data_IF_618996956444
#
_entry.id   IF_618996956444
#
_cell.length_a   1.000
_cell.length_b   1.000
_cell.length_c   1.000
_cell.angle_alpha   90.00
_cell.angle_beta   90.00
_cell.angle_gamma   90.00
#
_symmetry.space_group_name_H-M   'P 1'
#
loop_
_entity.id
_entity.type
_entity.pdbx_description
1 polymer ?
#
# COMPACT_ATOMS: atom_id res chain seq x y z
N UNK A 1 -22.58 -14.56 34.85
CA UNK A 1 -22.25 -13.62 33.52
C UNK A 1 -22.62 -14.52 32.36
N UNK A 2 -23.32 -13.31 31.69
CA UNK A 2 -24.02 -14.22 30.39
C UNK A 2 -23.08 -14.62 29.28
N UNK A 3 -22.30 -15.65 28.71
CA UNK A 3 -21.23 -15.97 28.21
C UNK A 3 -21.60 -15.47 27.01
N UNK A 4 -20.44 -15.63 25.77
CA UNK A 4 -20.52 -15.18 24.83
C UNK A 4 -21.59 -15.80 23.68
N UNK A 5 -21.13 -17.71 23.85
CA UNK A 5 -22.37 -18.55 23.13
C UNK A 5 -24.08 -18.25 23.79
N UNK A 6 -23.78 -18.00 25.03
CA UNK A 6 -25.34 -17.00 25.11
C UNK A 6 -26.16 -16.33 24.67
N UNK A 7 -25.09 -15.26 24.26
CA UNK A 7 -25.83 -14.06 23.27
C UNK A 7 -25.68 -14.69 22.11
N UNK A 8 -24.80 -15.49 21.45
CA UNK A 8 -25.35 -16.19 19.83
C UNK A 8 -26.25 -16.72 19.77
N UNK A 9 -27.00 -17.46 20.85
CA UNK A 9 -27.88 -18.52 20.76
C UNK A 9 -29.48 -17.29 20.69
N UNK A 10 -29.24 -16.14 20.88
CA UNK A 10 -30.17 -15.15 20.20
C UNK A 10 -30.60 -14.99 19.12
N UNK A 11 -29.42 -15.44 18.58
CA UNK A 11 -29.75 -15.42 17.17
C UNK A 11 -29.95 -16.47 15.98
N UNK A 12 -30.39 -18.55 16.45
CA UNK A 12 -30.21 -19.31 15.88
C UNK A 12 -31.36 -19.19 14.99
N UNK A 13 -32.85 -18.52 14.98
CA UNK A 13 -33.46 -18.20 14.57
C UNK A 13 -33.90 -16.96 13.46
N UNK A 14 -32.61 -16.46 13.12
CA UNK A 14 -32.56 -15.25 12.76
C UNK A 14 -32.39 -15.96 11.20
N UNK A 15 -32.02 -14.80 10.18
CA UNK A 15 -31.67 -14.69 8.55
C UNK A 15 -30.14 -15.08 9.23
N UNK A 16 -29.77 -15.96 8.23
CA UNK A 16 -28.20 -16.44 8.46
C UNK A 16 -27.26 -15.63 7.48
N UNK A 17 -26.24 -15.35 7.87
CA UNK A 17 -25.18 -14.40 7.18
C UNK A 17 -25.03 -15.57 5.72
N UNK A 18 -24.55 -14.96 4.87
CA UNK A 18 -24.02 -15.14 3.36
C UNK A 18 -23.16 -16.11 3.58
N UNK A 19 -22.99 -17.54 3.13
CA UNK A 19 -21.94 -18.29 2.57
C UNK A 19 -20.27 -17.80 2.02
N UNK A 20 -19.36 -17.58 2.63
CA UNK A 20 -18.09 -16.76 2.19
C UNK A 20 -17.54 -17.55 0.49
N UNK A 21 -18.69 -18.97 0.53
CA UNK A 21 -18.23 -19.37 -1.25
C UNK A 21 -19.17 -19.00 -1.80
N UNK A 22 -20.11 -18.02 -1.75
CA UNK A 22 -21.02 -18.08 -2.64
C UNK A 22 -20.97 -16.32 -2.84
N UNK A 23 -21.23 -15.93 -4.56
CA UNK A 23 -21.35 -14.97 -4.82
C UNK A 23 -22.45 -14.14 -4.98
N UNK A 24 -22.27 -12.74 -4.09
CA UNK A 24 -23.64 -12.12 -4.05
C UNK A 24 -23.89 -10.88 -5.03
N UNK A 25 -25.18 -11.17 -5.67
CA UNK A 25 -26.05 -10.43 -6.70
C UNK A 25 -25.00 -9.30 -6.95
N UNK A 26 -24.79 -8.15 -6.19
CA UNK A 26 -23.45 -6.91 -6.66
C UNK A 26 -22.35 -7.67 -6.73
N UNK A 27 -21.81 -8.62 -6.65
CA UNK A 27 -20.52 -9.10 -6.61
C UNK A 27 -20.72 -9.51 -8.21
N UNK A 28 -21.43 -10.42 -8.38
CA UNK A 28 -21.90 -11.05 -9.98
C UNK A 28 -22.08 -10.00 -10.85
N UNK A 29 -22.55 -8.97 -10.31
CA UNK A 29 -23.11 -7.86 -11.59
C UNK A 29 -21.49 -6.92 -11.84
N UNK A 30 -20.93 -7.11 -10.28
CA UNK A 30 -19.65 -6.14 -10.86
C UNK A 30 -18.57 -6.93 -11.89
N UNK A 31 -18.51 -8.46 -11.82
CA UNK A 31 -17.48 -8.85 -12.38
C UNK A 31 -18.21 -9.21 -14.04
N UNK A 32 -19.47 -9.22 -14.17
CA UNK A 32 -19.71 -9.58 -15.49
C UNK A 32 -19.59 -7.89 -16.22
N UNK A 33 -19.76 -6.95 -15.37
CA UNK A 33 -19.77 -5.58 -16.01
C UNK A 33 -18.17 -5.16 -16.16
N UNK A 34 -17.17 -5.62 -15.51
CA UNK A 34 -15.63 -5.96 -15.99
C UNK A 34 -15.65 -6.70 -16.98
N UNK A 35 -16.12 -7.70 -17.60
CA UNK A 35 -15.74 -8.48 -18.36
C UNK A 35 -16.04 -8.23 -19.53
N UNK A 36 -17.42 -7.29 -19.61
CA UNK A 36 -18.24 -6.86 -20.91
C UNK A 36 -17.02 -5.42 -21.34
N UNK A 37 -16.84 -4.49 -19.75
CA UNK A 37 -15.98 -3.25 -20.18
C UNK A 37 -14.41 -4.12 -20.60
N UNK A 38 -14.19 -5.22 -20.38
CA UNK A 38 -12.70 -5.92 -21.11
C UNK A 38 -12.69 -6.29 -22.65
N UNK A 39 -13.82 -6.79 -22.72
CA UNK A 39 -14.83 -7.44 -24.14
C UNK A 39 -14.51 -6.51 -25.06
N UNK A 40 -15.41 -5.13 -24.46
CA UNK A 40 -15.54 -4.51 -25.43
C UNK A 40 -14.22 -3.55 -25.85
N UNK A 41 -13.35 -3.15 -24.87
CA UNK A 41 -12.41 -2.17 -25.20
C UNK A 41 -11.39 -3.20 -25.84
N UNK A 42 -10.83 -4.54 -25.59
CA UNK A 42 -10.17 -5.26 -26.01
C UNK A 42 -11.29 -5.43 -28.16
N UNK A 43 -12.15 -5.73 -28.01
CA UNK A 43 -12.59 -5.61 -29.30
C UNK A 43 -12.56 -3.93 -30.27
N UNK A 44 -12.76 -3.66 -29.07
CA UNK A 44 -12.50 -1.98 -29.74
C UNK A 44 -11.23 -1.82 -30.20
N UNK A 45 -10.24 -2.22 -29.52
CA UNK A 45 -8.34 -2.02 -29.94
C UNK A 45 -8.12 -2.40 -31.08
N UNK A 46 -8.73 -3.75 -31.57
CA UNK A 46 -9.06 -4.80 -32.29
C UNK A 46 -9.32 -4.35 -34.24
N UNK A 47 -10.88 -3.84 -33.94
CA UNK A 47 -11.69 -3.41 -34.65
C UNK A 47 -11.91 -2.03 -34.43
N UNK A 48 -11.32 -1.25 -34.11
CA UNK A 48 -11.91 0.37 -34.24
C UNK A 48 -10.48 1.16 -33.35
N UNK A 49 -9.78 1.04 -33.99
CA UNK A 49 -8.10 1.27 -32.87
C UNK A 49 -7.97 2.94 -32.81
N UNK A 50 -7.94 3.28 -33.92
CA UNK A 50 -8.22 4.65 -34.15
C UNK A 50 -9.29 5.50 -33.35
N UNK A 51 -10.87 4.83 -32.75
CA UNK A 51 -11.55 5.73 -31.79
C UNK A 51 -11.27 4.98 -30.50
N UNK A 52 -10.76 4.16 -30.52
CA UNK A 52 -10.56 3.27 -28.87
C UNK A 52 -9.29 4.21 -28.47
N UNK A 53 -8.39 3.65 -29.17
CA UNK A 53 -6.99 3.89 -28.69
C UNK A 53 -7.22 5.38 -29.13
N UNK A 54 -6.61 5.48 -30.73
CA UNK A 54 -5.79 6.98 -30.82
C UNK A 54 -6.52 8.13 -30.52
N UNK A 55 -7.75 8.47 -30.18
CA UNK A 55 -8.47 9.37 -30.07
C UNK A 55 -9.39 9.22 -28.56
N UNK A 56 -9.30 8.24 -28.26
CA UNK A 56 -9.61 7.67 -26.90
C UNK A 56 -8.67 7.55 -25.35
N UNK A 57 -8.39 6.76 -25.28
CA UNK A 57 -7.45 5.89 -24.67
C UNK A 57 -5.92 6.76 -24.12
N UNK A 58 -5.65 7.05 -25.49
CA UNK A 58 -3.78 7.58 -25.78
C UNK A 58 -4.03 9.18 -24.95
N UNK A 59 -4.93 9.56 -25.12
CA UNK A 59 -4.73 11.43 -24.60
C UNK A 59 -4.78 11.11 -22.96
N UNK A 60 -5.77 10.00 -22.44
CA UNK A 60 -6.26 10.14 -21.38
C UNK A 60 -4.95 9.25 -20.63
N UNK A 61 -4.88 8.24 -21.05
CA UNK A 61 -3.79 7.26 -20.41
C UNK A 61 -1.97 7.22 -21.04
N UNK A 62 -1.68 6.99 -22.22
CA UNK A 62 -0.61 7.22 -22.75
C UNK A 62 -0.06 8.25 -22.42
N UNK A 63 -0.33 9.18 -23.38
CA UNK A 63 -0.04 10.53 -23.63
C UNK A 63 0.82 11.36 -22.07
N UNK A 64 -0.01 11.06 -21.18
CA UNK A 64 0.57 11.18 -19.73
C UNK A 64 1.80 10.73 -19.16
N UNK A 65 1.60 9.85 -19.74
CA UNK A 65 2.20 8.40 -19.34
C UNK A 65 4.14 8.67 -19.95
N UNK A 66 4.01 9.03 -21.48
CA UNK A 66 4.90 9.48 -21.79
C UNK A 66 5.76 10.83 -21.78
N UNK A 67 4.63 11.58 -21.12
CA UNK A 67 5.18 12.79 -20.84
C UNK A 67 5.78 13.01 -19.47
N UNK A 68 5.34 12.05 -18.73
CA UNK A 68 6.18 11.75 -17.18
C UNK A 68 7.37 10.87 -17.13
N UNK A 69 7.72 10.54 -18.57
CA UNK A 69 8.87 9.30 -19.00
C UNK A 69 9.84 10.09 -19.61
N UNK A 70 9.55 11.25 -20.06
CA UNK A 70 10.12 12.26 -20.56
C UNK A 70 11.03 13.13 -19.76
N UNK A 71 11.60 14.12 -20.25
CA UNK A 71 12.74 14.83 -19.77
C UNK A 71 12.59 16.21 -18.75
N UNK A 72 11.53 16.08 -18.47
CA UNK A 72 10.64 16.76 -17.47
C UNK A 72 10.07 16.19 -16.06
N UNK A 73 9.53 14.61 -16.20
CA UNK A 73 9.24 13.99 -15.25
C UNK A 73 8.08 14.45 -14.23
N UNK A 74 7.47 15.47 -14.96
CA UNK A 74 6.26 16.68 -14.20
C UNK A 74 5.06 16.61 -15.19
N UNK A 75 4.27 15.34 -15.35
CA UNK A 75 2.94 15.15 -15.91
C UNK A 75 1.91 15.66 -14.78
N UNK A 76 0.91 16.92 -14.83
CA UNK A 76 0.07 16.75 -13.97
C UNK A 76 -1.44 15.92 -14.00
N UNK A 77 -2.09 15.36 -13.32
CA UNK A 77 -3.12 15.01 -13.32
C UNK A 77 -4.43 15.49 -14.12
N UNK A 78 -5.15 14.77 -15.17
CA UNK A 78 -6.06 15.53 -15.26
C UNK A 78 -7.99 15.31 -14.42
N UNK A 79 -8.84 15.76 -14.65
CA UNK A 79 -10.04 15.56 -13.88
C UNK A 79 -10.79 14.20 -14.28
N UNK A 80 -10.40 13.85 -15.85
CA UNK A 80 -10.96 12.58 -16.43
C UNK A 80 -10.04 11.03 -16.03
N UNK A 81 -8.79 11.51 -16.28
CA UNK A 81 -7.71 10.47 -15.47
C UNK A 81 -8.34 9.99 -14.35
N UNK A 82 -8.22 11.12 -13.50
CA UNK A 82 -8.25 10.96 -11.82
C UNK A 82 -9.70 10.32 -11.27
N UNK A 83 -10.20 9.83 -12.03
CA UNK A 83 -12.08 10.03 -12.47
C UNK A 83 -11.68 8.19 -12.29
N UNK A 84 -11.35 7.97 -14.05
CA UNK A 84 -10.79 6.55 -14.05
C UNK A 84 -9.95 5.77 -13.07
N UNK A 85 -9.18 6.70 -13.39
CA UNK A 85 -7.89 5.56 -12.23
C UNK A 85 -9.10 5.26 -10.64
N UNK A 86 -9.73 6.11 -10.10
CA UNK A 86 -10.27 5.81 -8.80
C UNK A 86 -12.16 4.94 -9.19
N UNK A 87 -12.36 5.18 -10.19
CA UNK A 87 -13.57 4.18 -10.69
C UNK A 87 -12.48 2.60 -10.81
N UNK A 88 -11.41 2.58 -11.38
CA UNK A 88 -11.08 1.06 -11.65
C UNK A 88 -10.48 0.46 -10.43
N UNK A 89 -9.49 1.36 -9.49
CA UNK A 89 -9.55 1.09 -7.77
C UNK A 89 -10.66 0.58 -7.16
N UNK A 90 -11.73 0.89 -6.90
CA UNK A 90 -13.17 1.13 -6.37
C UNK A 90 -13.58 -0.84 -7.24
N UNK A 91 -13.57 -0.96 -8.69
CA UNK A 91 -14.06 -2.06 -9.21
C UNK A 91 -12.90 -3.24 -8.74
N UNK A 92 -11.88 -2.89 -8.29
CA UNK A 92 -10.67 -3.95 -8.68
C UNK A 92 -11.49 -4.16 -6.97
N UNK A 93 -11.67 -3.77 -6.09
CA UNK A 93 -11.56 -3.79 -4.61
C UNK A 93 -13.12 -4.70 -4.74
N UNK A 94 -13.79 -4.47 -5.14
CA UNK A 94 -15.32 -5.17 -5.21
C UNK A 94 -15.04 -6.45 -5.70
N UNK A 95 -14.06 -6.49 -6.99
CA UNK A 95 -14.12 -7.83 -7.93
C UNK A 95 -13.04 -9.22 -6.91
N UNK A 96 -11.46 -8.17 -6.50
CA UNK A 96 -10.88 -8.87 -5.71
C UNK A 96 -11.12 -9.38 -4.29
N UNK A 97 -11.86 -8.61 -3.89
CA UNK A 97 -12.28 -9.52 -2.11
C UNK A 97 -13.40 -10.65 -2.68
N UNK A 98 -13.89 -10.42 -3.83
CA UNK A 98 -15.00 -11.59 -4.21
C UNK A 98 -13.61 -13.35 -4.48
N UNK A 99 -13.16 -12.95 -5.17
CA UNK A 99 -12.13 -13.84 -5.78
C UNK A 99 -11.46 -14.47 -4.84
N UNK A 100 -10.42 -13.67 -4.04
CA UNK A 100 -9.90 -14.08 -2.77
C UNK A 100 -10.56 -14.55 -1.97
N UNK A 101 -12.02 -14.43 -1.45
CA UNK A 101 -12.68 -14.96 -0.56
C UNK A 101 -12.92 -16.29 -1.03
N UNK A 102 -13.34 -16.78 -2.52
CA UNK A 102 -13.47 -17.42 -3.15
C UNK A 102 -12.34 -18.70 -3.13
N UNK A 103 -11.47 -18.18 -3.35
CA UNK A 103 -9.89 -19.07 -3.30
C UNK A 103 -9.48 -19.13 -1.82
N UNK A 104 -9.98 -18.90 -0.58
CA UNK A 104 -9.99 -18.76 0.81
C UNK A 104 -8.57 -18.02 1.10
N UNK A 105 -8.14 -17.15 0.28
CA UNK A 105 -6.70 -16.76 0.73
C UNK A 105 -6.39 -16.50 2.39
N UNK A 106 -5.70 -15.96 2.76
CA UNK A 106 -5.42 -15.84 3.94
C UNK A 106 -5.92 -14.12 4.16
N UNK A 107 -6.40 -13.78 5.19
CA UNK A 107 -7.03 -12.51 4.99
C UNK A 107 -6.53 -11.94 6.78
N UNK A 108 -5.94 -12.18 7.05
CA UNK A 108 -5.27 -11.85 8.82
C UNK A 108 -4.24 -10.66 8.59
N UNK A 109 -4.11 -10.57 10.39
CA UNK A 109 -2.82 -9.59 9.88
C UNK A 109 -1.53 -9.59 9.72
N UNK A 110 -1.09 -10.93 9.53
CA UNK A 110 -0.28 -11.38 8.92
C UNK A 110 0.13 -10.84 7.35
N UNK A 111 -0.83 -11.09 6.61
CA UNK A 111 -1.13 -10.92 5.30
C UNK A 111 -1.05 -9.63 5.30
N UNK A 112 -1.60 -8.49 6.46
CA UNK A 112 -1.38 -7.37 5.69
C UNK A 112 0.26 -6.88 5.95
N UNK A 113 0.49 -7.36 6.99
CA UNK A 113 2.55 -7.22 6.85
C UNK A 113 2.95 -7.52 5.30
N UNK A 114 2.78 -8.93 5.02
CA UNK A 114 2.56 -8.89 3.61
C UNK A 114 2.62 -7.58 2.73
N UNK A 115 1.61 -7.43 2.73
CA UNK A 115 0.88 -6.45 1.81
C UNK A 115 1.75 -5.31 2.11
N UNK A 116 2.07 -4.70 2.89
CA UNK A 116 2.93 -3.08 3.42
C UNK A 116 3.93 -3.49 2.85
N UNK A 117 4.61 -4.37 2.39
CA UNK A 117 6.28 -4.50 2.19
C UNK A 117 6.32 -4.36 0.64
N UNK A 118 4.90 -4.60 0.35
CA UNK A 118 4.79 -4.90 -1.55
C UNK A 118 4.23 -3.17 -1.93
N UNK A 119 3.75 -2.22 -0.65
CA UNK A 119 3.06 -1.01 -0.84
C UNK A 119 4.23 -0.02 -0.87
N UNK A 120 5.23 -0.54 -0.24
CA UNK A 120 6.83 0.16 0.53
C UNK A 120 7.25 0.01 -1.13
N UNK A 121 7.35 -1.05 -1.64
CA UNK A 121 8.70 -1.32 -2.81
C UNK A 121 7.99 -0.10 -4.07
N UNK A 122 6.80 -0.06 -4.39
CA UNK A 122 6.32 0.72 -5.69
C UNK A 122 6.97 2.41 -5.21
N UNK A 123 6.71 3.07 -4.18
CA UNK A 123 7.62 4.65 -4.26
C UNK A 123 8.80 3.93 -4.28
N UNK A 124 9.75 3.09 -3.40
CA UNK A 124 11.65 2.51 -3.22
C UNK A 124 11.73 2.84 -5.31
N UNK A 125 11.40 2.17 -6.05
CA UNK A 125 11.29 2.19 -7.24
C UNK A 125 11.11 3.60 -8.02
N UNK A 126 9.55 3.90 -7.64
CA UNK A 126 9.66 4.98 -8.29
C UNK A 126 10.82 6.46 -8.14
N UNK A 127 11.34 6.60 -6.79
CA UNK A 127 12.35 7.58 -6.34
C UNK A 127 13.47 7.45 -7.28
N UNK A 128 13.68 5.90 -7.39
CA UNK A 128 15.12 6.03 -7.78
C UNK A 128 14.56 6.27 -9.54
N UNK A 129 13.67 6.14 -10.33
CA UNK A 129 13.23 6.76 -11.16
C UNK A 129 12.99 8.15 -11.50
N UNK A 130 12.72 9.08 -10.45
CA UNK A 130 12.61 10.39 -10.46
C UNK A 130 14.32 11.10 -10.33
N UNK A 131 14.95 10.40 -9.47
CA UNK A 131 16.72 10.49 -9.70
C UNK A 131 16.82 9.98 -11.29
N UNK A 132 16.20 9.51 -12.21
CA UNK A 132 17.51 8.92 -13.33
C UNK A 132 18.00 8.11 -13.65
N UNK A 133 17.90 7.24 -12.30
CA UNK A 133 18.27 5.71 -12.32
C UNK A 133 17.99 4.80 -13.81
N UNK A 134 16.83 5.04 -13.95
CA UNK A 134 16.52 3.50 -15.12
C UNK A 134 16.85 4.39 -16.42
N UNK A 135 17.37 3.30 -17.43
CA UNK A 135 17.54 4.38 -18.87
C UNK A 135 16.31 4.20 -19.23
N UNK A 136 16.54 4.88 -20.85
CA UNK A 136 15.16 5.42 -21.48
C UNK A 136 14.59 4.20 -22.13
N UNK A 137 14.78 2.79 -22.02
CA UNK A 137 14.04 1.48 -22.22
C UNK A 137 13.10 1.12 -21.46
N UNK A 138 13.66 1.46 -19.80
CA UNK A 138 12.80 0.95 -18.73
C UNK A 138 11.98 2.30 -17.88
N UNK A 139 12.36 2.79 -18.19
CA UNK A 139 11.62 4.05 -17.52
C UNK A 139 10.70 4.25 -17.25
N UNK A 140 9.66 4.15 -18.28
CA UNK A 140 8.15 3.94 -18.67
C UNK A 140 7.37 2.92 -18.07
N UNK A 141 8.08 1.55 -17.86
CA UNK A 141 7.72 0.77 -16.53
C UNK A 141 7.55 1.28 -15.42
N UNK A 142 8.38 2.12 -14.69
CA UNK A 142 7.97 3.11 -13.15
C UNK A 142 7.11 3.84 -13.27
N UNK A 143 6.68 4.41 -14.44
CA UNK A 143 5.03 5.30 -14.01
C UNK A 143 3.99 4.61 -14.04
N UNK A 144 3.11 5.60 -13.09
CA UNK A 144 1.82 4.93 -13.15
C UNK A 144 0.95 4.90 -14.09
N UNK A 145 0.11 4.19 -14.34
CA UNK A 145 -0.09 3.44 -13.55
C UNK A 145 0.24 1.87 -14.01
N UNK A 146 1.47 1.89 -14.65
CA UNK A 146 2.61 0.60 -15.18
C UNK A 146 3.37 -0.05 -14.09
N UNK A 147 3.43 0.90 -13.30
CA UNK A 147 4.33 0.63 -12.17
C UNK A 147 3.60 -0.86 -11.02
N UNK A 148 2.52 -0.15 -10.92
CA UNK A 148 1.34 -0.95 -9.58
C UNK A 148 1.10 -2.48 -11.05
N UNK A 149 0.81 -1.94 -12.26
CA UNK A 149 0.21 -3.62 -12.91
C UNK A 149 1.42 -4.26 -12.96
N UNK A 150 2.80 -4.28 -13.04
CA UNK A 150 3.90 -5.02 -13.32
C UNK A 150 4.19 -5.65 -11.85
N UNK A 151 4.56 -4.99 -10.90
CA UNK A 151 4.49 -4.84 -9.57
C UNK A 151 3.42 -5.98 -8.93
N UNK A 152 2.51 -5.87 -9.63
CA UNK A 152 1.08 -6.76 -9.33
C UNK A 152 1.09 -8.29 -9.27
N UNK A 153 1.69 -7.77 -10.94
CA UNK A 153 2.06 -9.61 -11.87
C UNK A 153 3.32 -10.32 -10.41
N UNK A 154 4.51 -9.55 -10.52
CA UNK A 154 5.66 -10.19 -9.08
C UNK A 154 4.86 -10.10 -7.83
N UNK A 155 3.89 -9.84 -7.12
CA UNK A 155 3.10 -10.11 -6.18
C UNK A 155 2.16 -11.59 -6.55
N UNK A 156 1.45 -11.76 -7.66
CA UNK A 156 1.00 -12.72 -7.76
C UNK A 156 1.79 -13.62 -8.05
N UNK A 157 2.94 -13.93 -8.89
CA UNK A 157 3.89 -14.78 -9.54
C UNK A 157 4.27 -15.27 -8.22
N UNK A 158 4.98 -14.13 -7.08
CA UNK A 158 5.73 -15.03 -5.63
C UNK A 158 4.27 -15.27 -4.53
N UNK A 159 3.57 -14.92 -4.63
CA UNK A 159 2.18 -15.68 -4.01
C UNK A 159 2.19 -17.15 -4.47
N UNK A 160 2.08 -17.31 -6.17
CA UNK A 160 1.61 -18.31 -6.63
C UNK A 160 2.68 -19.72 -6.29
N UNK A 161 3.96 -18.84 -6.57
CA UNK A 161 5.40 -19.98 -6.85
C UNK A 161 5.79 -20.16 -4.92
N UNK A 162 5.29 -19.30 -4.11
CA UNK A 162 5.45 -19.99 -2.81
C UNK A 162 4.43 -20.79 -1.92
N UNK A 163 3.36 -20.68 -2.68
CA UNK A 163 2.04 -21.79 -2.56
C UNK A 163 2.61 -23.00 -3.00
N UNK A 164 2.86 -22.99 -4.08
CA UNK A 164 2.62 -24.61 -5.19
C UNK A 164 3.99 -25.14 -4.35
N UNK A 165 4.84 -24.64 -4.01
CA UNK A 165 6.18 -25.59 -3.51
C UNK A 165 6.00 -25.53 -1.89
N UNK A 166 5.34 -24.23 -1.36
CA UNK A 166 5.74 -24.94 -0.24
C UNK A 166 4.16 -25.08 0.83
N UNK A 167 3.22 -24.91 0.20
CA UNK A 167 1.87 -25.49 1.18
C UNK A 167 1.58 -26.56 1.77
N UNK A 168 2.41 -27.59 1.11
CA UNK A 168 2.13 -29.00 1.70
C UNK A 168 2.95 -28.86 3.19
N UNK A 169 3.64 -28.04 3.54
CA UNK A 169 4.30 -28.50 4.82
C UNK A 169 3.28 -27.21 5.92
N UNK A 170 2.59 -26.51 5.44
CA UNK A 170 1.40 -25.44 6.30
C UNK A 170 1.68 -25.65 6.95
N UNK A 171 0.61 -27.23 7.19
CA UNK A 171 0.26 -27.83 8.47
C UNK A 171 0.77 -28.98 9.58
N UNK A 172 2.19 -28.59 9.12
CA UNK A 172 2.96 -29.82 9.51
C UNK A 172 3.80 -29.26 10.89
N UNK A 173 4.08 -29.53 11.89
CA UNK A 173 4.41 -29.30 12.91
C UNK A 173 6.05 -29.90 13.11
N UNK A 174 6.51 -30.70 12.12
CA UNK A 174 7.48 -31.13 12.32
C UNK A 174 9.02 -30.27 11.92
N UNK A 175 10.51 -30.40 12.46
CA UNK A 175 11.15 -29.37 12.41
C UNK A 175 11.82 -29.59 10.99
N UNK A 176 11.98 -30.62 10.48
CA UNK A 176 12.64 -31.06 9.50
C UNK A 176 11.21 -30.68 7.97
N UNK A 177 10.38 -30.47 8.35
CA UNK A 177 9.12 -30.06 7.05
C UNK A 177 9.56 -28.56 6.92
N UNK A 178 9.68 -27.74 8.20
CA UNK A 178 9.87 -26.44 8.30
C UNK A 178 11.13 -25.77 8.27
N UNK A 179 12.18 -26.95 8.19
CA UNK A 179 13.77 -26.60 7.36
C UNK A 179 13.24 -26.93 5.84
N UNK A 180 13.11 -27.67 5.34
CA UNK A 180 12.39 -28.39 3.75
C UNK A 180 11.86 -26.95 3.41
N UNK A 181 10.90 -26.37 3.55
CA UNK A 181 9.98 -25.56 3.41
C UNK A 181 10.64 -24.01 3.33
N UNK A 182 11.39 -23.70 4.21
CA UNK A 182 12.14 -22.75 4.25
C UNK A 182 13.29 -22.87 3.36
N UNK A 183 13.95 -23.85 3.07
CA UNK A 183 15.09 -23.87 1.98
C UNK A 183 14.41 -23.42 0.92
N UNK A 184 13.43 -24.56 0.71
CA UNK A 184 12.90 -24.35 -0.99
C UNK A 184 12.62 -22.96 -1.63
N UNK A 185 11.92 -22.33 -0.25
CA UNK A 185 11.65 -21.14 -0.14
C UNK A 185 12.85 -19.88 -0.54
N UNK A 186 13.62 -20.09 0.11
CA UNK A 186 14.96 -19.26 0.16
C UNK A 186 15.27 -19.53 -1.17
N UNK A 187 15.92 -20.97 -1.49
CA UNK A 187 16.60 -21.05 -3.10
C UNK A 187 15.40 -20.15 -4.21
N UNK A 188 14.72 -20.67 -4.05
CA UNK A 188 13.31 -20.03 -5.51
C UNK A 188 13.18 -18.55 -5.34
N UNK A 189 12.92 -17.73 -4.36
CA UNK A 189 12.96 -16.29 -4.02
C UNK A 189 14.25 -15.81 -3.98
N UNK A 190 14.78 -16.49 -4.22
CA UNK A 190 16.79 -15.92 -4.35
C UNK A 190 16.87 -15.85 -5.26
N UNK A 191 16.71 -16.84 -6.13
CA UNK A 191 16.60 -16.52 -7.73
C UNK A 191 15.82 -15.89 -8.35
N UNK A 192 14.45 -15.71 -8.10
CA UNK A 192 13.67 -14.54 -7.96
C UNK A 192 13.81 -12.85 -7.58
N UNK A 193 14.73 -13.16 -6.41
CA UNK A 193 15.17 -11.71 -6.29
C UNK A 193 16.62 -11.25 -7.50
N UNK A 194 17.18 -12.81 -7.80
CA UNK A 194 18.27 -12.10 -8.33
C UNK A 194 17.93 -11.65 -9.67
N UNK A 195 16.54 -12.74 -10.02
CA UNK A 195 15.70 -12.32 -11.83
C UNK A 195 15.48 -10.59 -12.02
N UNK A 196 14.77 -10.48 -10.69
CA UNK A 196 14.32 -8.81 -10.51
C UNK A 196 15.11 -8.07 -10.38
N UNK A 197 16.30 -8.05 -9.65
CA UNK A 197 17.42 -7.28 -10.43
C UNK A 197 18.16 -6.90 -11.19
N UNK A 198 18.28 -8.69 -12.23
CA UNK A 198 18.61 -8.61 -13.23
C UNK A 198 18.07 -8.02 -14.01
N UNK A 199 16.79 -7.70 -13.72
CA UNK A 199 15.37 -7.20 -15.11
C UNK A 199 15.31 -5.66 -14.78
N UNK A 200 15.20 -5.40 -13.99
CA UNK A 200 14.76 -3.95 -13.29
C UNK A 200 16.38 -2.99 -13.10
N UNK A 201 17.65 -3.29 -12.55
CA UNK A 201 18.37 -2.95 -12.28
C UNK A 201 19.64 -2.70 -12.97
N UNK A 202 20.26 -3.89 -13.07
CA UNK A 202 21.53 -4.38 -14.30
C UNK A 202 21.27 -3.74 -15.48
N UNK A 203 20.63 -3.46 -15.84
CA UNK A 203 20.42 -2.97 -17.21
C UNK A 203 20.77 -1.43 -17.56
N UNK A 204 20.83 -0.63 -15.86
CA UNK A 204 20.65 1.09 -16.08
C UNK A 204 22.22 1.21 -15.61
N UNK A 205 22.70 0.40 -15.13
CA UNK A 205 24.33 0.61 -14.54
C UNK A 205 25.37 1.15 -15.45
N UNK A 206 24.88 0.85 -16.93
CA UNK A 206 25.91 1.21 -18.09
C UNK A 206 25.66 2.82 -18.23
N UNK A 207 24.43 3.18 -17.97
CA UNK A 207 23.78 4.64 -18.04
C UNK A 207 24.98 5.74 -17.04
N UNK A 208 25.24 5.38 -16.11
CA UNK A 208 25.37 6.20 -15.01
C UNK A 208 27.38 6.26 -14.98
N UNK A 209 28.22 6.48 -15.98
CA UNK A 209 30.11 6.10 -15.91
C UNK A 209 30.27 6.27 -14.62
N UNK A 210 30.14 7.16 -13.98
CA UNK A 210 30.43 7.54 -12.20
C UNK A 210 29.87 6.86 -11.60
N UNK A 211 28.88 5.71 -11.48
CA UNK A 211 28.66 5.20 -10.61
C UNK A 211 29.50 4.37 -9.43
N UNK A 212 29.17 4.71 -8.50
CA UNK A 212 30.13 3.88 -7.17
C UNK A 212 29.59 2.64 -6.64
N UNK A 213 30.46 1.77 -7.23
CA UNK A 213 29.77 -0.06 -6.79
C UNK A 213 29.49 -0.23 -5.72
N UNK A 214 29.84 0.27 -4.60
CA UNK A 214 29.83 -0.32 -3.19
C UNK A 214 29.03 -0.81 -2.35
N UNK A 215 27.83 0.32 -2.77
CA UNK A 215 26.23 0.23 -2.63
C UNK A 215 25.76 -0.71 -3.17
N UNK A 216 26.33 -0.68 -4.46
CA UNK A 216 25.32 -1.87 -5.35
C UNK A 216 25.70 -3.04 -5.25
N UNK A 217 26.59 -3.74 -4.75
CA UNK A 217 27.57 -4.55 -4.58
C UNK A 217 26.85 -5.75 -3.45
N UNK A 218 26.74 -4.29 -2.13
CA UNK A 218 26.22 -4.87 -1.11
C UNK A 218 24.77 -4.65 -1.20
N UNK A 219 24.21 -4.39 -1.72
CA UNK A 219 22.67 -4.40 -2.12
C UNK A 219 22.10 -5.68 -1.79
N UNK A 220 22.50 -6.72 -2.44
CA UNK A 220 22.13 -8.16 -3.03
C UNK A 220 22.28 -8.56 -2.48
N UNK A 221 23.20 -9.17 -1.27
CA UNK A 221 23.85 -9.61 -0.15
C UNK A 221 22.95 -9.30 1.07
N UNK A 222 22.40 -7.95 1.14
CA UNK A 222 21.80 -7.43 2.10
C UNK A 222 20.41 -7.63 2.17
N UNK A 223 19.73 -7.95 0.94
CA UNK A 223 18.63 -8.52 0.69
C UNK A 223 18.44 -10.06 0.85
N UNK A 224 19.32 -10.55 0.22
CA UNK A 224 19.74 -11.45 0.54
C UNK A 224 19.20 -12.26 1.84
N UNK A 225 20.22 -11.25 2.43
CA UNK A 225 20.11 -12.14 4.27
C UNK A 225 18.52 -11.13 4.89
N UNK A 226 18.18 -10.34 4.37
CA UNK A 226 16.65 -9.63 4.70
C UNK A 226 15.76 -11.02 4.65
N UNK A 227 16.01 -11.64 3.49
CA UNK A 227 14.55 -12.97 2.90
C UNK A 227 15.09 -13.34 3.68
N UNK A 228 16.59 -14.39 3.87
CA UNK A 228 16.27 -15.43 5.07
C UNK A 228 16.28 -14.76 6.24
N UNK A 229 16.46 -13.95 7.04
CA UNK A 229 16.19 -13.62 8.26
C UNK A 229 14.51 -13.48 7.64
N UNK A 230 13.79 -13.21 7.58
CA UNK A 230 12.17 -13.14 7.00
C UNK A 230 11.74 -14.48 7.31
N UNK A 231 11.95 -15.37 6.27
CA UNK A 231 11.52 -16.57 6.69
C UNK A 231 11.60 -17.19 7.51
N UNK A 232 13.04 -17.20 8.44
CA UNK A 232 13.19 -17.87 9.53
C UNK A 232 12.58 -17.24 10.70
N UNK A 233 12.13 -16.09 10.65
CA UNK A 233 11.21 -15.47 11.67
C UNK A 233 10.07 -15.59 11.75
N UNK A 234 8.63 -16.26 10.27
CA UNK A 234 8.00 -16.42 9.78
C UNK A 234 7.17 -17.54 9.38
N UNK A 235 8.64 -18.66 10.54
CA UNK A 235 8.39 -20.21 9.66
C UNK A 235 7.19 -20.36 10.33
N UNK A 236 6.28 -19.91 10.98
CA UNK A 236 4.76 -20.24 11.68
C UNK A 236 3.85 -19.86 10.74
N UNK A 237 3.80 -19.22 9.85
CA UNK A 237 3.02 -18.39 8.62
C UNK A 237 2.61 -19.33 7.63
N UNK A 238 1.73 -19.12 6.88
CA UNK A 238 1.40 -19.88 5.95
C UNK A 238 2.29 -19.35 4.90
N UNK A 239 2.92 -20.68 3.86
CA UNK A 239 3.84 -20.31 2.88
C UNK A 239 3.47 -18.86 2.09
N UNK A 240 2.75 -18.57 1.32
CA UNK A 240 1.89 -17.95 0.23
C UNK A 240 2.15 -16.83 0.89
N UNK A 241 1.38 -16.08 2.42
CA UNK A 241 2.09 -15.17 3.23
C UNK A 241 3.87 -14.99 3.25
N UNK A 242 4.60 -16.58 3.89
CA UNK A 242 5.90 -15.82 3.80
C UNK A 242 6.62 -15.62 2.73
N UNK A 243 6.53 -16.25 1.75
CA UNK A 243 7.26 -15.87 0.37
C UNK A 243 6.61 -14.73 -0.13
N UNK A 244 5.29 -13.95 -0.19
CA UNK A 244 5.29 -12.58 -0.23
C UNK A 244 5.78 -11.32 0.73
N UNK A 245 6.08 -11.58 2.31
CA UNK A 245 6.38 -10.62 3.02
C UNK A 245 8.01 -10.78 2.79
N UNK A 246 8.67 -11.97 2.72
CA UNK A 246 10.08 -12.08 2.46
C UNK A 246 10.36 -11.70 1.21
N UNK A 247 9.94 -11.73 0.10
CA UNK A 247 10.56 -11.11 -1.13
C UNK A 247 10.06 -9.79 -1.18
N UNK A 248 9.58 -9.20 -0.52
CA UNK A 248 8.64 -7.60 -1.05
C UNK A 248 9.54 -7.06 0.10
N UNK A 249 9.73 -7.58 0.95
CA UNK A 249 10.39 -6.37 1.92
C UNK A 249 12.49 -6.68 1.08
N UNK A 250 12.57 -7.56 1.13
CA UNK A 250 14.00 -8.37 0.39
C UNK A 250 14.37 -7.18 -0.82
N UNK A 251 13.27 -6.98 -1.72
CA UNK A 251 13.56 -5.81 -3.18
C UNK A 251 13.27 -4.62 -2.46
N UNK A 252 12.12 -4.19 -1.96
CA UNK A 252 12.30 -2.86 -0.69
C UNK A 252 13.82 -2.64 -0.38
N UNK A 253 14.41 -3.51 0.16
CA UNK A 253 15.93 -3.27 0.98
C UNK A 253 16.69 -3.15 -0.42
N UNK A 254 16.92 -3.74 -0.98
CA UNK A 254 17.92 -3.82 -2.71
C UNK A 254 17.18 -2.74 -3.15
N UNK A 255 16.12 -1.57 -3.47
CA UNK A 255 15.93 -0.46 -4.20
C UNK A 255 16.66 0.52 -2.91
N UNK A 256 16.04 0.35 -1.71
CA UNK A 256 17.02 1.44 -0.59
C UNK A 256 18.51 1.93 -1.19
N UNK A 257 19.17 0.76 -0.83
CA UNK A 257 20.25 0.17 -1.05
C UNK A 257 20.93 1.43 -2.38
N UNK A 258 20.41 1.11 -3.55
CA UNK A 258 20.48 1.97 -4.47
C UNK A 258 20.35 3.32 -4.37
N UNK A 259 19.03 3.88 -3.13
CA UNK A 259 18.97 5.40 -3.13
C UNK A 259 20.86 5.77 -2.23
N UNK A 260 21.02 4.64 -1.15
CA UNK A 260 22.60 5.13 -0.58
C UNK A 260 23.65 5.63 -1.59
N UNK A 261 23.73 4.04 -3.31
CA UNK A 261 24.34 4.77 -3.87
C UNK A 261 24.38 5.73 -4.47
N UNK A 262 23.05 6.42 -4.64
CA UNK A 262 22.43 8.13 -4.96
C UNK A 262 23.28 9.00 -4.39
N UNK A 263 22.90 8.46 -3.07
CA UNK A 263 23.76 9.79 -2.07
C UNK A 263 25.17 9.89 -2.26
N UNK A 264 25.50 8.53 -2.41
CA UNK A 264 27.31 8.73 -2.09
C UNK A 264 28.03 8.92 -3.34
N UNK A 265 27.04 8.85 -4.41
CA UNK A 265 27.62 9.41 -6.13
C UNK A 265 26.55 9.99 -6.89
N UNK A 266 25.93 11.51 -6.69
CA UNK A 266 24.45 12.08 -7.14
C UNK A 266 25.15 11.75 -8.70
N UNK A 267 24.14 11.58 -9.46
CA UNK A 267 24.62 11.86 -11.18
C UNK A 267 23.63 13.32 -11.71
N UNK A 268 24.08 14.05 -12.70
CA UNK A 268 23.30 15.39 -13.32
C UNK A 268 22.10 14.73 -13.81
N UNK A 269 20.96 14.96 -13.26
CA UNK A 269 19.55 14.72 -13.40
C UNK A 269 19.33 15.61 -15.17
N UNK A 270 18.40 14.78 -16.10
CA UNK A 270 17.63 14.84 -17.49
C UNK A 270 17.43 16.31 -17.22
N UNK A 271 16.82 16.95 -16.29
CA UNK A 271 15.94 18.54 -15.47
C UNK A 271 17.14 19.19 -15.98
N UNK A 272 18.35 18.67 -15.77
CA UNK A 272 19.56 19.77 -15.63
C UNK A 272 19.94 20.37 -14.07
N UNK A 273 19.27 19.55 -13.11
CA UNK A 273 19.20 19.73 -11.51
C UNK A 273 20.25 19.34 -11.33
N UNK A 274 21.11 20.31 -10.26
CA UNK A 274 22.52 19.31 -9.86
C UNK A 274 21.77 19.06 -8.25
N UNK A 275 22.60 17.82 -8.14
CA UNK A 275 22.33 17.97 -6.96
C UNK A 275 22.62 18.46 -5.65
N UNK A 276 22.62 19.57 -4.83
CA UNK A 276 23.10 20.85 -4.30
C UNK A 276 22.97 20.44 -2.37
N UNK A 277 22.15 19.59 -1.86
CA UNK A 277 22.57 19.22 -0.37
C UNK A 277 21.39 17.95 -0.58
N UNK A 278 21.80 16.70 0.24
CA UNK A 278 20.90 15.99 0.50
C UNK A 278 20.45 15.78 1.95
N UNK A 279 19.32 16.57 2.26
CA UNK A 279 19.37 16.82 3.36
C UNK A 279 18.27 15.47 3.85
N UNK A 280 19.24 14.50 5.09
CA UNK A 280 18.15 13.51 5.71
C UNK A 280 17.31 13.59 6.65
N UNK A 281 17.46 14.79 7.27
CA UNK A 281 16.22 15.65 8.54
C UNK A 281 14.90 15.28 7.98
N UNK A 282 14.21 15.49 6.64
CA UNK A 282 13.09 15.35 6.47
C UNK A 282 12.51 14.18 6.80
N UNK A 283 13.38 12.89 6.13
CA UNK A 283 13.08 11.65 6.85
C UNK A 283 12.90 11.20 8.05
N UNK A 284 13.21 12.23 9.28
CA UNK A 284 13.21 11.72 10.32
C UNK A 284 11.94 12.74 10.86
N UNK A 285 11.52 13.33 10.51
CA UNK A 285 10.09 14.29 10.61
C UNK A 285 8.91 13.94 10.04
N UNK A 286 9.02 13.17 8.83
CA UNK A 286 8.06 12.67 8.00
C UNK A 286 7.81 11.08 8.71
N UNK A 287 8.79 10.59 8.85
CA UNK A 287 8.50 8.88 9.33
C UNK A 287 8.43 9.35 11.18
N UNK A 288 8.67 9.98 11.34
CA UNK A 288 8.93 10.38 13.31
C UNK A 288 7.49 10.42 13.50
N UNK A 289 7.39 11.53 12.99
CA UNK A 289 5.19 12.12 13.36
C UNK A 289 4.24 11.23 13.77
N UNK A 290 4.42 10.69 12.47
CA UNK A 290 3.40 9.71 12.20
C UNK A 290 3.48 8.00 12.96
N UNK A 291 5.15 7.79 13.22
CA UNK A 291 5.42 7.11 13.97
C UNK A 291 4.94 6.96 15.72
N UNK A 292 5.43 7.83 16.07
CA UNK A 292 4.59 8.99 17.64
C UNK A 292 3.40 8.39 17.79
N UNK A 293 2.04 8.97 16.71
CA UNK A 293 1.26 8.53 16.88
C UNK A 293 0.35 7.40 16.50
N UNK A 294 0.98 6.18 15.74
CA UNK A 294 0.83 5.00 15.43
C UNK A 294 1.07 4.43 17.06
N UNK A 295 2.27 4.73 17.94
CA UNK A 295 2.95 4.72 19.09
C UNK A 295 2.12 4.94 20.03
N UNK A 296 1.27 5.59 20.25
CA UNK A 296 0.00 6.16 21.25
C UNK A 296 -0.82 5.51 20.95
N UNK A 297 -1.72 4.96 19.99
CA UNK A 297 -2.57 4.37 19.27
C UNK A 297 -2.04 2.75 19.98
N UNK A 298 -1.55 2.07 19.18
CA UNK A 298 -1.34 1.12 19.70
C UNK A 298 -1.07 0.86 21.14
N UNK A 299 -0.26 2.10 22.26
CA UNK A 299 -0.24 1.79 23.59
C UNK A 299 -1.62 1.96 24.44
N UNK A 300 -2.62 2.50 23.54
CA UNK A 300 -4.47 2.85 23.88
C UNK A 300 -4.50 1.35 23.45
N UNK A 301 -4.71 0.42 22.41
CA UNK A 301 -5.00 -0.41 22.02
C UNK A 301 -5.01 -1.86 22.16
N UNK A 302 -3.47 -1.99 22.80
CA UNK A 302 -2.83 -3.28 22.82
C UNK A 302 -3.44 -4.19 24.16
N UNK A 303 -4.11 -3.55 25.05
CA UNK A 303 -4.37 -4.57 26.35
C UNK A 303 -5.83 -4.96 26.02
N UNK A 304 -6.40 -4.57 25.18
CA UNK A 304 -8.06 -5.04 24.60
C UNK A 304 -7.46 -5.82 23.36
N UNK A 305 -6.30 -5.63 22.34
CA UNK A 305 -6.36 -6.29 21.85
C UNK A 305 -5.61 -8.30 22.19
N UNK A 306 -4.78 -7.73 23.18
CA UNK A 306 -4.59 -9.32 23.85
C UNK A 306 -5.30 -9.72 24.27
N UNK A 307 -6.20 -9.29 24.80
CA UNK A 307 -7.71 -9.75 25.40
C UNK A 307 -8.27 -10.38 24.32
N UNK A 308 -8.33 -10.17 23.10
CA UNK A 308 -9.26 -10.42 21.84
C UNK A 308 -8.67 -11.83 21.64
N UNK A 309 -7.42 -11.47 22.08
CA UNK A 309 -6.61 -12.55 21.44
C UNK A 309 -6.29 -14.41 22.29
N UNK A 310 -6.90 -13.80 23.26
CA UNK A 310 -7.41 -14.99 24.23
C UNK A 310 -8.98 -15.17 24.06
N UNK A 311 -9.94 -14.95 23.09
CA UNK A 311 -11.14 -14.86 22.81
C UNK A 311 -11.19 -15.97 21.47
N UNK A 312 -11.87 -16.60 20.94
CA UNK A 312 -11.94 -17.18 19.28
C UNK A 312 -12.48 -15.90 18.80
N UNK A 313 -12.52 -14.61 18.97
CA UNK A 313 -13.15 -13.61 18.11
C UNK A 313 -11.99 -12.46 17.35
N UNK A 314 -12.34 -12.13 16.30
CA UNK A 314 -11.19 -10.84 15.36
C UNK A 314 -11.99 -9.67 15.64
N UNK A 315 -11.48 -9.24 15.98
CA UNK A 315 -11.54 -7.48 16.13
C UNK A 315 -12.93 -6.97 14.85
N UNK A 316 -13.62 -6.02 15.63
CA UNK A 316 -14.53 -5.57 14.38
C UNK A 316 -15.61 -6.92 13.36
N UNK A 317 -15.33 -7.97 13.24
CA UNK A 317 -15.82 -9.44 12.71
C UNK A 317 -17.08 -9.59 13.79
N UNK A 318 -17.95 -10.45 13.38
CA UNK A 318 -19.16 -10.80 13.53
C UNK A 318 -19.08 -12.43 13.29
N UNK A 319 -19.63 -12.79 14.51
CA UNK A 319 -19.46 -14.28 14.66
C UNK A 319 -19.82 -15.20 13.27
N UNK A 320 -19.41 -16.40 13.49
CA UNK A 320 -20.18 -17.27 11.56
C UNK A 320 -21.94 -17.59 12.14
N UNK A 321 -22.29 -17.03 11.10
CA UNK A 321 -23.83 -17.16 10.72
C UNK A 321 -24.82 -16.20 11.03
N UNK A 322 -24.21 -15.15 12.02
CA UNK A 322 -24.93 -14.12 12.56
C UNK A 322 -24.77 -12.87 11.43
N UNK A 323 -25.84 -12.23 10.51
CA UNK A 323 -26.23 -11.13 10.32
C UNK A 323 -25.46 -9.96 10.90
N UNK A 324 -24.86 -8.83 9.78
CA UNK A 324 -24.99 -7.02 10.38
C UNK A 324 -26.52 -6.53 11.08
N UNK A 325 -27.56 -6.99 10.25
CA UNK A 325 -28.93 -6.30 10.62
C UNK A 325 -29.02 -7.05 12.04
N UNK A 326 -29.16 -8.15 11.88
CA UNK A 326 -30.20 -8.93 13.31
C UNK A 326 -28.83 -8.33 14.22
N UNK A 327 -27.41 -8.60 14.66
CA UNK A 327 -26.48 -7.38 15.49
C UNK A 327 -27.13 -6.61 15.52
N UNK A 328 -27.20 -5.33 14.56
CA UNK A 328 -27.88 -4.46 15.14
C UNK A 328 -29.25 -3.90 15.97
N UNK A 329 -29.99 -5.06 15.19
CA UNK A 329 -31.71 -5.07 16.19
C UNK A 329 -31.74 -5.72 17.06
N UNK A 330 -30.28 -6.54 17.61
CA UNK A 330 -29.90 -6.56 19.46
C UNK A 330 -29.67 -5.44 20.27
N UNK A 331 -29.32 -5.02 20.00
CA UNK A 331 -28.67 -3.22 20.68
C UNK A 331 -28.65 -4.29 21.57
N UNK A 332 -28.40 -3.64 23.05
CA UNK A 332 -27.69 -3.93 24.03
C UNK A 332 -27.93 -5.59 25.00
N UNK A 333 -28.63 -6.23 24.06
CA UNK A 333 -27.96 -7.46 24.59
C UNK A 333 -27.52 -7.90 23.99
N UNK A 334 -26.24 -7.18 22.80
CA UNK A 334 -25.13 -7.75 22.62
C UNK A 334 -23.85 -7.19 23.25
N UNK A 335 -24.07 -6.07 24.22
CA UNK A 335 -23.21 -5.03 24.53
C UNK A 335 -22.36 -6.01 25.52
N UNK A 336 -22.30 -6.71 25.92
CA UNK A 336 -21.51 -7.78 27.05
C UNK A 336 -21.22 -8.93 25.75
N UNK A 337 -20.71 -8.91 24.76
CA UNK A 337 -20.31 -9.61 24.16
C UNK A 337 -18.81 -9.00 23.38
N UNK A 338 -17.50 -10.30 23.43
CA UNK A 338 -16.56 -9.94 23.56
C UNK A 338 -16.05 -9.05 22.16
N UNK A 339 -16.84 -9.13 21.14
CA UNK A 339 -17.05 -7.69 20.13
C UNK A 339 -17.40 -6.63 20.13
N UNK A 340 -18.14 -6.72 20.84
CA UNK A 340 -19.04 -5.09 21.80
C UNK A 340 -17.76 -4.89 22.52
N UNK A 341 -17.39 -5.32 23.71
CA UNK A 341 -16.33 -4.70 24.65
C UNK A 341 -15.24 -4.70 24.05
N UNK A 342 -14.49 -5.31 22.92
CA UNK A 342 -12.84 -4.95 22.97
C UNK A 342 -12.31 -4.50 21.89
N UNK A 343 -13.65 -4.83 20.52
CA UNK A 343 -13.24 -4.60 19.38
C UNK A 343 -12.57 -3.14 19.07
N UNK A 344 -13.32 -2.05 19.65
CA UNK A 344 -12.88 -0.70 19.40
C UNK A 344 -11.34 -0.36 19.70
N UNK A 345 -11.04 -0.72 20.83
CA UNK A 345 -9.94 -0.14 21.29
C UNK A 345 -9.12 -1.66 20.99
N UNK A 346 -9.06 -2.22 20.65
CA UNK A 346 -8.68 -3.28 19.66
C UNK A 346 -7.79 -3.54 18.44
N UNK A 347 -8.76 -2.38 17.51
CA UNK A 347 -8.58 -2.09 16.29
C UNK A 347 -7.73 -0.94 16.16
N UNK A 348 -7.43 -0.25 17.41
CA UNK A 348 -6.34 1.04 17.09
C UNK A 348 -5.21 0.48 16.98
N UNK A 349 -4.73 -0.80 17.99
CA UNK A 349 -3.69 -1.69 17.69
C UNK A 349 -3.29 -2.47 16.39
N UNK A 350 -4.44 -2.38 15.74
CA UNK A 350 -4.08 -3.58 15.08
C UNK A 350 -3.56 -2.70 13.65
N UNK A 351 -2.63 -3.48 12.82
CA UNK A 351 -1.97 -3.45 11.70
C UNK A 351 -2.14 -2.65 10.97
N UNK A 352 -3.55 -3.14 10.24
CA UNK A 352 -4.59 -2.30 9.06
C UNK A 352 -4.95 -1.01 9.65
N UNK A 353 -5.04 -0.68 10.81
CA UNK A 353 -5.67 0.60 11.15
C UNK A 353 -4.23 1.57 11.59
N UNK A 354 -2.98 1.09 11.91
CA UNK A 354 -1.68 2.03 12.38
C UNK A 354 -1.14 1.94 11.27
N UNK A 355 -0.97 1.08 9.92
CA UNK A 355 -0.80 1.48 8.44
C UNK A 355 -1.70 2.40 8.09
N UNK A 356 -2.28 2.55 8.31
CA UNK A 356 -3.52 3.88 7.69
C UNK A 356 -3.28 4.80 7.73
N UNK A 357 -3.32 4.87 9.36
CA UNK A 357 -2.91 6.35 10.25
C UNK A 357 -1.21 6.51 9.50
N UNK A 358 -0.53 5.99 9.78
CA UNK A 358 0.85 6.04 9.02
C UNK A 358 0.87 6.66 8.08
N UNK A 359 0.41 6.14 6.54
CA UNK A 359 0.34 6.47 5.69
C UNK A 359 0.06 7.95 4.87
N UNK A 360 -1.26 7.81 5.95
CA UNK A 360 -2.17 8.88 5.03
C UNK A 360 -1.13 10.19 6.21
N UNK A 361 -0.93 10.07 7.35
CA UNK A 361 -0.09 11.22 8.01
C UNK A 361 1.43 11.05 7.42
N UNK A 362 2.22 10.50 6.68
CA UNK A 362 3.43 10.16 6.24
C UNK A 362 3.24 11.18 4.63
N UNK A 363 1.66 10.86 4.08
CA UNK A 363 1.71 11.74 3.01
C UNK A 363 1.57 13.41 3.67
N UNK A 364 0.59 13.51 4.36
CA UNK A 364 0.41 14.83 4.62
C UNK A 364 1.57 15.50 5.28
N UNK A 365 2.83 15.13 6.03
CA UNK A 365 3.64 15.87 6.60
C UNK A 365 4.91 15.90 5.66
N UNK A 366 5.24 14.95 4.64
CA UNK A 366 6.01 15.13 3.68
C UNK A 366 5.48 16.44 2.41
N UNK A 367 3.73 16.31 1.83
CA UNK A 367 3.64 17.46 1.34
C UNK A 367 4.18 19.02 1.88
N UNK A 368 4.04 19.01 3.36
CA UNK A 368 3.62 19.79 4.06
C UNK A 368 5.20 20.78 4.01
N UNK A 369 6.63 19.70 4.20
CA UNK A 369 7.56 19.69 4.36
C UNK A 369 7.97 20.15 2.75
N UNK A 370 7.67 19.05 2.02
CA UNK A 370 8.29 19.38 0.67
C UNK A 370 7.98 20.88 -0.18
N UNK A 371 6.27 21.59 0.27
CA UNK A 371 5.80 22.60 -0.44
C UNK A 371 6.10 23.77 0.23
N UNK A 372 6.48 23.56 1.84
CA UNK A 372 6.44 24.89 2.54
C UNK A 372 8.02 24.99 3.19
N UNK A 373 8.53 23.75 2.97
CA UNK A 373 9.98 24.15 3.86
C UNK A 373 11.56 24.27 2.27
N UNK A 374 11.00 23.09 1.17
CA UNK A 374 11.64 23.17 0.05
C UNK A 374 11.41 23.44 -1.41
N UNK A 375 10.14 24.21 -1.37
CA UNK A 375 9.99 24.76 -2.64
C UNK A 375 8.76 23.67 -3.29
N UNK A 376 8.73 22.70 -3.27
CA UNK A 376 8.39 22.19 -4.42
C UNK A 376 6.71 22.76 -4.79
N UNK A 377 6.47 21.71 -5.74
CA UNK A 377 5.13 22.24 -6.34
C UNK A 377 4.18 21.11 -5.91
N UNK A 378 2.88 20.79 -5.62
CA UNK A 378 1.77 20.48 -5.19
C UNK A 378 1.50 20.07 -7.15
N UNK A 379 0.81 18.88 -7.76
CA UNK A 379 1.08 17.91 -8.81
C UNK A 379 -0.62 17.92 -8.79
N UNK A 380 -1.80 17.30 -7.73
CA UNK A 380 -2.80 16.88 -7.69
C UNK A 380 -3.83 18.20 -8.05
N UNK A 381 -4.92 18.08 -8.69
CA UNK A 381 -5.54 19.33 -8.19
C UNK A 381 -6.26 19.88 -6.95
N UNK A 382 -6.60 18.14 -6.46
CA UNK A 382 -7.68 18.68 -5.22
C UNK A 382 -6.43 19.18 -4.20
N UNK A 383 -5.42 18.66 -3.88
CA UNK A 383 -4.35 18.90 -3.23
C UNK A 383 -4.10 20.63 -3.28
N UNK A 384 -3.64 21.10 -4.65
CA UNK A 384 -3.50 22.56 -4.88
C UNK A 384 -4.09 23.24 -4.15
N UNK A 385 -5.75 22.70 -4.57
CA UNK A 385 -6.83 23.76 -3.85
C UNK A 385 -7.02 24.13 -2.69
N UNK A 386 -6.25 23.14 -2.01
CA UNK A 386 -6.25 23.08 -0.18
C UNK A 386 -5.33 23.60 -0.17
N UNK A 387 -3.58 23.62 -0.71
CA UNK A 387 -2.74 24.20 0.16
C UNK A 387 -3.31 26.16 -0.92
N UNK A 388 -3.83 25.94 -1.52
CA UNK A 388 -4.10 27.89 -2.24
C UNK A 388 -5.18 28.43 -1.06
N UNK A 389 -5.80 27.61 -0.19
CA UNK A 389 -6.80 28.07 0.64
C UNK A 389 -6.14 27.87 2.21
N UNK A 390 -5.11 27.19 2.65
CA UNK A 390 -4.40 27.28 2.96
C UNK A 390 -2.95 28.46 3.25
N UNK A 391 -2.64 29.10 2.12
CA UNK A 391 -2.49 30.27 1.84
C UNK A 391 -3.36 31.70 1.97
N UNK A 392 -4.04 31.08 1.64
CA UNK A 392 -5.02 32.76 1.90
C UNK A 392 -5.58 32.87 3.23
N UNK A 393 -5.31 31.89 4.32
CA UNK A 393 -5.30 31.85 5.81
C UNK A 393 -4.23 32.22 6.24
N UNK A 394 -3.19 31.20 5.68
CA UNK A 394 -1.82 32.43 6.63
C UNK A 394 -1.66 33.62 6.26
N UNK A 395 -1.89 33.68 4.84
CA UNK A 395 -1.61 35.49 4.17
C UNK A 395 -2.68 36.66 6.03
N UNK A 396 -3.48 35.85 5.88
CA UNK A 396 -4.77 36.85 6.59
C UNK A 396 -4.46 36.53 8.02
N UNK A 397 -3.99 35.46 8.92
CA UNK A 397 -2.90 35.07 9.96
C UNK A 397 -1.61 35.97 10.52
N UNK A 398 -0.95 36.54 9.45
CA UNK A 398 0.16 37.10 8.96
C UNK A 398 1.67 35.88 9.36
N UNK A 399 1.06 34.42 8.94
CA UNK A 399 2.19 33.10 9.21
C UNK A 399 3.43 33.56 7.87
N UNK A 400 4.29 33.60 8.86
CA UNK A 400 5.09 33.98 7.67
C UNK A 400 6.01 32.51 7.46
N UNK A 401 6.68 32.51 6.53
CA UNK A 401 7.48 30.74 6.10
C UNK A 401 8.17 30.45 7.44
N UNK A 402 8.56 29.55 7.24
CA UNK A 402 9.23 28.54 8.69
C UNK A 402 11.02 28.55 8.27
N UNK A 403 11.08 28.46 7.24
CA UNK A 403 11.92 28.33 6.73
C UNK A 403 12.63 29.53 5.08
N UNK A 404 13.92 30.28 4.77
CA UNK A 404 13.77 30.32 3.25
C UNK A 404 13.39 29.69 1.91
N UNK A 405 11.89 29.58 2.08
CA UNK A 405 11.67 28.48 0.85
C UNK A 405 10.48 29.94 -0.27
N UNK A 406 10.73 29.37 -1.74
CA UNK A 406 10.23 30.10 -2.64
C UNK A 406 9.00 30.30 -2.67
N UNK A 407 8.11 29.26 -1.96
CA UNK A 407 6.67 28.76 -1.39
C UNK A 407 5.81 29.67 -0.39
N UNK A 408 5.22 30.64 -0.38
CA UNK A 408 4.24 30.44 0.41
C UNK A 408 3.81 29.82 1.75
N UNK A 409 3.30 30.06 3.19
CA UNK A 409 3.08 28.97 3.90
C UNK A 409 1.58 28.19 3.58
N UNK A 410 1.12 27.45 3.22
CA UNK A 410 0.21 26.58 2.73
C UNK A 410 -0.31 25.50 2.73
N UNK A 411 0.69 24.41 2.79
CA UNK A 411 0.55 23.18 2.90
C UNK A 411 0.45 22.51 4.40
N UNK A 412 0.80 23.44 5.19
CA UNK A 412 0.66 22.76 6.39
C UNK A 412 -1.18 22.60 6.39
N UNK A 413 -2.17 23.15 5.67
CA UNK A 413 -3.75 22.91 5.91
C UNK A 413 -3.23 21.76 5.30
N UNK A 414 -2.79 21.01 4.38
CA UNK A 414 -3.20 19.69 3.59
C UNK A 414 -2.74 18.85 4.81
N UNK A 415 -1.80 18.71 5.44
CA UNK A 415 -1.57 18.09 6.61
C UNK A 415 -2.49 18.08 7.54
N UNK A 416 -3.04 18.79 7.91
CA UNK A 416 -4.34 18.73 9.10
C UNK A 416 -5.77 18.45 8.49
N UNK A 417 -5.65 18.36 7.18
CA UNK A 417 -6.87 17.95 6.54
C UNK A 417 -6.58 16.20 6.35
N UNK A 418 -5.65 15.94 5.87
CA UNK A 418 -5.25 14.57 5.78
C UNK A 418 -4.84 13.90 7.16
N UNK A 419 -4.84 14.95 8.28
CA UNK A 419 -4.86 14.19 9.64
C UNK A 419 -6.09 13.89 10.26
N UNK A 420 -7.40 14.40 10.04
CA UNK A 420 -8.76 14.83 9.70
C UNK A 420 -9.57 13.78 9.32
N UNK A 421 -8.57 13.52 7.89
CA UNK A 421 -9.75 12.51 6.95
C UNK A 421 -8.78 11.02 7.37
N UNK A 422 -7.88 11.00 7.93
CA UNK A 422 -7.94 9.54 8.71
C UNK A 422 -8.26 9.58 10.20
N UNK A 423 -8.23 10.45 10.81
CA UNK A 423 -9.24 10.69 11.96
C UNK A 423 -10.97 10.17 11.70
N UNK A 424 -11.20 10.54 10.68
CA UNK A 424 -12.61 10.22 10.70
C UNK A 424 -12.95 8.68 10.06
N UNK A 425 -11.86 8.04 9.14
CA UNK A 425 -11.90 7.09 8.54
C UNK A 425 -11.73 5.97 9.27
N UNK A 426 -10.58 6.36 10.49
CA UNK A 426 -9.97 5.25 12.07
C UNK A 426 -11.68 5.26 12.67
N UNK A 427 -12.32 6.23 13.41
CA UNK A 427 -13.41 6.26 13.50
C UNK A 427 -14.26 5.64 13.11
N UNK A 428 -14.56 5.66 12.03
CA UNK A 428 -15.86 4.83 10.94
C UNK A 428 -15.12 3.39 11.15
N UNK A 429 -14.05 3.21 10.83
CA UNK A 429 -13.56 1.48 10.65
C UNK A 429 -13.56 1.16 12.08
N UNK A 430 -13.22 1.73 13.26
CA UNK A 430 -13.23 1.32 14.87
C UNK A 430 -15.34 0.86 15.13
N UNK A 431 -15.72 1.65 14.96
CA UNK A 431 -17.29 1.94 14.94
C UNK A 431 -18.16 0.28 14.33
N UNK A 432 -17.61 0.81 13.16
CA UNK A 432 -18.10 -0.29 12.19
C UNK A 432 -18.37 -2.13 12.15
N UNK A 433 -18.99 -2.76 12.04
CA UNK A 433 -18.61 -4.10 12.73
C UNK A 433 -18.98 -5.27 10.99
N UNK A 434 -18.44 -6.24 10.37
CA UNK A 434 -18.44 -6.68 9.54
C UNK A 434 -18.61 -8.22 9.50
N UNK A 435 -19.25 -8.66 8.66
CA UNK A 435 -19.54 -9.84 8.00
C UNK A 435 -18.71 -10.68 8.10
N UNK A 436 -18.19 -11.99 8.19
CA UNK A 436 -17.09 -12.62 8.18
C UNK A 436 -16.72 -12.79 6.45
N UNK A 437 -18.00 -12.54 5.83
CA UNK A 437 -18.22 -12.67 4.15
C UNK A 437 -16.95 -11.36 3.88
N UNK A 438 -17.04 -10.64 4.99
CA UNK A 438 -16.25 -8.73 4.21
C UNK A 438 -14.82 -8.30 4.80
N UNK A 439 -14.38 -9.79 5.05
CA UNK A 439 -13.17 -9.69 5.99
C UNK A 439 -12.21 -9.08 4.80
N UNK A 440 -12.31 -9.82 3.47
CA UNK A 440 -11.24 -9.71 2.23
C UNK A 440 -11.37 -7.72 1.76
N UNK A 441 -13.25 -7.66 2.01
CA UNK A 441 -12.99 -6.18 1.17
C UNK A 441 -12.60 -5.40 2.35
N UNK A 442 -12.55 -5.45 3.83
CA UNK A 442 -12.07 -4.63 4.56
C UNK A 442 -10.95 -4.52 4.48
N UNK A 443 -9.91 -5.62 4.67
CA UNK A 443 -8.71 -5.18 4.09
C UNK A 443 -8.47 -5.17 2.42
N UNK A 444 -9.24 -4.72 1.60
CA UNK A 444 -8.82 -4.55 0.34
C UNK A 444 -8.63 -3.04 0.29
N UNK A 445 -9.66 -2.65 1.18
CA UNK A 445 -10.38 -1.02 1.03
C UNK A 445 -8.83 -0.12 2.35
N UNK A 446 -8.57 -0.80 3.23
CA UNK A 446 -7.59 -0.60 4.01
C UNK A 446 -6.36 -0.63 2.91
N UNK A 447 -6.08 -1.46 1.94
CA UNK A 447 -4.60 -1.17 1.32
C UNK A 447 -4.98 -0.08 0.05
N UNK A 448 -6.15 -0.10 -0.17
CA UNK A 448 -6.12 1.07 -1.00
C UNK A 448 -5.94 2.79 -0.65
N UNK A 449 -6.64 2.55 0.46
CA UNK A 449 -6.43 3.85 1.10
C UNK A 449 -4.81 4.01 1.98
N UNK A 450 -4.23 2.94 2.48
CA UNK A 450 -3.21 2.70 2.37
C UNK A 450 -2.08 3.20 1.00
N UNK A 451 -2.22 2.58 0.00
CA UNK A 451 -1.67 3.12 -1.26
C UNK A 451 -1.52 4.32 -1.66
N UNK A 452 -2.77 5.25 -0.88
CA UNK A 452 -3.07 6.23 -1.52
C UNK A 452 -2.82 7.47 -0.75
N UNK A 453 -1.98 6.86 0.67
CA UNK A 453 -1.16 7.97 1.37
C UNK A 453 0.20 7.25 1.78
N UNK A 454 0.80 5.83 1.66
CA UNK A 454 2.10 5.66 2.32
C UNK A 454 3.10 5.31 1.09
N UNK A 455 2.29 5.48 -0.44
CA UNK A 455 2.80 5.10 -1.77
C UNK A 455 3.39 6.85 -2.14
N UNK A 456 2.86 7.60 -2.01
CA UNK A 456 3.37 9.15 -2.24
C UNK A 456 4.08 9.71 -1.09
N UNK A 457 3.59 9.23 0.16
CA UNK A 457 4.62 9.98 0.96
C UNK A 457 5.79 9.55 1.09
N UNK A 458 6.30 7.94 0.80
CA UNK A 458 7.15 7.71 0.96
C UNK A 458 8.03 8.04 -0.50
N UNK A 459 6.83 8.47 -1.75
CA UNK A 459 7.72 8.93 -2.43
C UNK A 459 8.52 10.68 -2.41
N UNK A 460 7.64 11.20 -1.90
CA UNK A 460 7.78 12.46 -1.40
C UNK A 460 9.26 12.71 -0.70
N UNK A 461 9.56 11.72 0.87
CA UNK A 461 10.44 11.46 1.87
C UNK A 461 11.61 11.65 0.57
N UNK A 462 11.79 10.30 -0.45
CA UNK A 462 12.57 10.06 -1.23
C UNK A 462 13.44 10.98 -2.35
N UNK A 463 11.98 12.02 -2.39
CA UNK A 463 12.17 12.95 -3.48
C UNK A 463 13.45 14.24 -2.41
N UNK A 464 12.58 13.85 -1.57
CA UNK A 464 13.18 15.88 -0.28
C UNK A 464 14.54 14.88 -0.09
N UNK A 465 14.96 13.43 0.27
CA UNK A 465 16.16 13.26 0.79
C UNK A 465 17.47 13.33 -0.17
N UNK A 466 16.70 13.01 -1.73
CA UNK A 466 17.36 12.64 -2.76
C UNK A 466 17.71 13.98 -3.89
N UNK A 467 16.85 14.77 -3.33
CA UNK A 467 17.19 16.53 -4.28
C UNK A 467 16.70 16.20 -5.43
N UNK A 468 15.37 15.38 -5.46
CA UNK A 468 15.04 15.27 -7.07
C UNK A 468 13.72 15.44 -7.17
#
# INVERSE_FOLDING_TARGET
MVTAAEIEALFEDDEKSLHPSIFSPLEKVAIWFAVAVFTIVSFGLIFANDFFWTDGLKPIVWDPIVKDAGTAGDAGYSPENTALYATTVLMCVVILQAIFRKMDLPADDRMMFALISWVVLAPVLRVLEDADFFNSDLDWLLISPIIHLHLALWLVFTAFISHQLASKWDDSNEDDDREKSRTVLFIVLGLLLFLHWSLLYQPSYSSHPDIEMFWIILSFPIALYCLFWILVRTADWPALTRGLIAFGSATSVMGVFHWFQFIASPWQQESGRVVDSQPLWPALIVLGIPALVCYYLYRYGKDDARHMKMTDYEPGILPNDITLKSWEEAGDKVAKHPVEQLSRKALLANPMVLAMVFGQLCDGVATMVGVDLFGYGEKHPVSDAVIQFGIGIADSMGIEPLMDSANPPGAWLFAVVKACLVAAIVWLFVEMRVERRQIHMRMLIVLAVLIVGLAPGLRDIGRLTLDV
#
